data_IF_932692248170
#
_entry.id   IF_932692248170
#
_cell.length_a   1.000
_cell.length_b   1.000
_cell.length_c   1.000
_cell.angle_alpha   90.00
_cell.angle_beta   90.00
_cell.angle_gamma   90.00
#
_symmetry.space_group_name_H-M   'P 1'
#
loop_
_entity.id
_entity.type
_entity.pdbx_description
1 polymer ?
#
# COMPACT_ATOMS: atom_id res chain seq x y z
N UNK A 1 14.57 3.48 25.35
CA UNK A 1 14.34 4.49 24.29
C UNK A 1 15.19 4.86 23.59
N UNK A 2 16.49 4.32 23.23
CA UNK A 2 17.70 4.55 22.56
C UNK A 2 17.35 3.72 21.53
N UNK A 3 16.80 2.42 21.07
CA UNK A 3 16.22 1.79 20.28
C UNK A 3 15.44 1.72 19.35
N UNK A 4 14.31 2.55 19.89
CA UNK A 4 13.49 3.12 19.16
C UNK A 4 13.56 4.26 18.06
N UNK A 5 14.88 5.28 18.42
CA UNK A 5 14.96 6.24 17.73
C UNK A 5 15.77 5.76 16.79
N UNK A 6 16.80 4.96 16.88
CA UNK A 6 17.96 4.53 15.96
C UNK A 6 17.46 3.74 15.15
N UNK A 7 16.07 2.98 15.20
CA UNK A 7 14.77 2.39 14.06
C UNK A 7 14.03 3.24 13.19
N UNK A 8 13.85 4.49 13.82
CA UNK A 8 12.71 5.21 13.43
C UNK A 8 14.03 6.48 12.49
N UNK A 9 14.85 6.49 12.83
CA UNK A 9 16.04 7.18 12.16
C UNK A 9 16.72 6.23 10.85
N UNK A 10 16.13 5.28 10.66
CA UNK A 10 16.59 4.40 9.30
C UNK A 10 14.91 4.56 8.23
N UNK A 11 14.35 4.89 8.82
CA UNK A 11 12.85 4.62 8.24
C UNK A 11 12.76 5.54 7.61
N UNK A 12 12.41 5.37 6.22
CA UNK A 12 12.06 6.48 5.64
C UNK A 12 10.51 6.94 5.60
N UNK A 13 10.26 7.58 7.22
CA UNK A 13 8.84 8.03 7.74
C UNK A 13 7.70 7.71 6.06
N UNK A 14 8.13 8.76 5.19
CA UNK A 14 7.30 8.83 4.28
C UNK A 14 6.93 7.33 3.23
N UNK A 15 7.72 6.90 3.26
CA UNK A 15 7.28 5.58 2.54
C UNK A 15 6.46 4.31 3.79
N UNK A 16 6.74 4.61 5.27
CA UNK A 16 6.15 3.87 6.21
C UNK A 16 4.56 4.31 6.24
N UNK A 17 4.45 5.98 5.94
CA UNK A 17 3.15 6.20 5.89
C UNK A 17 2.20 5.60 4.23
N UNK A 18 3.11 5.87 3.34
CA UNK A 18 2.77 5.56 2.02
C UNK A 18 2.39 3.70 2.12
N UNK A 19 3.32 3.22 2.43
CA UNK A 19 3.02 1.81 2.57
C UNK A 19 1.85 1.62 3.55
N UNK A 20 1.59 2.37 4.94
CA UNK A 20 0.88 1.89 5.88
C UNK A 20 -1.15 2.79 5.35
N UNK A 21 -0.72 3.40 4.24
CA UNK A 21 -2.19 4.12 3.50
C UNK A 21 -2.24 2.77 2.31
N UNK A 22 -1.23 2.20 1.71
CA UNK A 22 -1.32 1.21 0.93
C UNK A 22 -2.02 -0.01 1.46
N UNK A 23 -1.49 -0.24 2.29
CA UNK A 23 -2.39 -1.53 3.57
C UNK A 23 -3.67 -1.10 3.74
N UNK A 24 -3.99 -0.02 4.46
CA UNK A 24 -5.61 0.57 4.50
C UNK A 24 -6.22 0.67 3.95
N UNK A 25 -5.42 1.09 2.45
CA UNK A 25 -6.37 1.20 1.28
C UNK A 25 -6.82 0.16 0.79
N UNK A 26 -6.11 -0.93 0.49
CA UNK A 26 -6.28 -2.41 0.23
C UNK A 26 -7.32 -3.24 0.78
N UNK A 27 -7.16 -2.90 2.48
CA UNK A 27 -8.56 -3.43 3.16
C UNK A 27 -9.76 -3.24 2.68
N UNK A 28 -9.98 -1.85 3.05
CA UNK A 28 -10.97 -0.72 2.26
C UNK A 28 -11.60 -1.09 0.73
N UNK A 29 -10.76 -1.14 0.43
CA UNK A 29 -10.61 -1.82 -1.41
C UNK A 29 -11.60 -3.13 -1.69
N UNK A 30 -11.43 -3.78 -0.46
CA UNK A 30 -11.49 -5.74 -0.50
C UNK A 30 -13.11 -5.66 -0.15
N UNK A 31 -13.25 -4.71 0.85
CA UNK A 31 -14.31 -4.54 1.81
C UNK A 31 -15.49 -3.70 0.62
N UNK A 32 -15.67 -2.95 -0.44
CA UNK A 32 -16.17 -2.14 -0.91
C UNK A 32 -16.62 -2.87 -2.59
N UNK A 33 -15.44 -3.55 -2.91
CA UNK A 33 -15.13 -4.24 -4.13
C UNK A 33 -16.40 -5.47 -3.81
N UNK A 34 -16.09 -6.33 -2.98
CA UNK A 34 -16.95 -7.14 -1.67
C UNK A 34 -18.38 -6.83 -1.96
N UNK A 35 -18.66 -5.41 -1.72
CA UNK A 35 -20.02 -4.85 -1.48
C UNK A 35 -20.63 -4.49 -2.74
N UNK A 36 -19.53 -3.99 -3.44
CA UNK A 36 -20.50 -3.64 -4.88
C UNK A 36 -20.85 -5.07 -5.64
N UNK A 37 -19.71 -5.92 -5.75
CA UNK A 37 -19.39 -6.87 -6.87
C UNK A 37 -20.51 -8.14 -6.24
N UNK A 38 -20.76 -8.43 -5.69
CA UNK A 38 -21.04 -10.30 -5.03
C UNK A 38 -19.58 -10.82 -5.85
N UNK A 39 -18.55 -11.05 -6.02
CA UNK A 39 -17.67 -11.43 -6.83
C UNK A 39 -17.54 -13.17 -5.87
N UNK A 40 -16.83 -13.80 -6.63
CA UNK A 40 -16.36 -14.89 -6.20
C UNK A 40 -15.10 -14.56 -5.90
N UNK A 41 -14.01 -15.39 -4.37
CA UNK A 41 -13.12 -15.01 -3.52
C UNK A 41 -12.05 -14.85 -4.86
N UNK A 42 -11.72 -15.44 -5.41
CA UNK A 42 -10.64 -15.61 -6.40
C UNK A 42 -10.57 -14.46 -7.88
N UNK A 43 -11.65 -13.74 -8.10
CA UNK A 43 -12.14 -12.59 -8.77
C UNK A 43 -11.86 -11.93 -8.19
N UNK A 44 -12.29 -11.42 -6.53
CA UNK A 44 -11.85 -10.22 -5.68
C UNK A 44 -10.46 -9.92 -5.62
N UNK A 45 -9.59 -11.05 -5.39
CA UNK A 45 -7.96 -11.49 -4.77
C UNK A 45 -7.09 -10.77 -6.22
N UNK A 46 -8.23 -11.09 -7.29
CA UNK A 46 -7.55 -10.75 -9.30
C UNK A 46 -7.65 -9.15 -8.90
N UNK A 47 -9.00 -8.41 -8.80
CA UNK A 47 -9.12 -7.28 -8.54
C UNK A 47 -7.98 -6.62 -7.84
N UNK A 48 -8.09 -7.03 -6.86
CA UNK A 48 -6.95 -6.27 -5.41
C UNK A 48 -5.61 -6.42 -6.38
N UNK A 49 -5.16 -7.54 -7.02
CA UNK A 49 -4.03 -7.32 -7.13
C UNK A 49 -3.71 -6.60 -8.28
N UNK A 50 -4.30 -6.89 -9.38
CA UNK A 50 -4.38 -5.84 -10.47
C UNK A 50 -4.72 -4.07 -10.00
N UNK A 51 -5.31 -3.11 -9.12
CA UNK A 51 -5.15 -2.18 -8.84
C UNK A 51 -3.92 -2.19 -7.52
N UNK A 52 -3.26 -2.79 -6.92
CA UNK A 52 -2.46 -2.66 -5.81
C UNK A 52 -1.31 -2.55 -6.56
N UNK A 53 -1.07 -3.27 -7.48
CA UNK A 53 0.34 -3.70 -8.18
C UNK A 53 0.71 -2.23 -9.13
N UNK A 54 -0.12 -1.77 -9.92
CA UNK A 54 0.19 -0.30 -10.41
C UNK A 54 0.92 0.71 -9.75
N UNK A 55 -0.36 0.78 -8.31
CA UNK A 55 -0.25 1.93 -7.71
C UNK A 55 1.13 1.79 -6.74
N UNK A 56 1.42 0.47 -6.29
CA UNK A 56 2.67 0.18 -5.81
C UNK A 56 3.71 0.47 -6.44
N UNK A 57 4.17 0.30 -7.93
CA UNK A 57 4.93 0.49 -9.16
C UNK A 57 4.93 2.24 -9.47
N UNK A 58 3.95 2.47 -9.12
CA UNK A 58 3.71 4.44 -9.38
C UNK A 58 4.65 5.38 -8.06
N UNK A 59 4.42 4.60 -6.92
CA UNK A 59 4.74 5.20 -5.45
C UNK A 59 6.54 4.64 -5.42
N UNK A 60 6.97 3.59 -6.43
CA UNK A 60 8.31 3.44 -6.07
C UNK A 60 9.12 3.94 -7.27
N UNK A 61 8.68 4.47 -8.64
CA UNK A 61 8.73 5.71 -9.21
C UNK A 61 8.48 6.87 -8.94
N UNK A 62 8.24 7.37 -8.39
CA UNK A 62 7.25 8.36 -7.56
C UNK A 62 8.98 8.98 -6.47
N UNK A 63 8.81 7.88 -6.13
CA UNK A 63 10.04 7.79 -4.84
C UNK A 63 11.62 7.99 -5.52
N UNK A 64 11.66 7.96 -6.72
CA UNK A 64 12.90 7.12 -7.31
C UNK A 64 12.99 8.82 -7.76
N UNK A 65 12.39 9.45 -8.40
CA UNK A 65 12.30 10.64 -9.04
C UNK A 65 12.17 11.98 -7.94
N UNK A 66 11.60 11.82 -6.56
CA UNK A 66 11.35 12.64 -5.70
C UNK A 66 12.93 12.72 -4.83
N UNK A 67 13.65 11.92 -4.61
CA UNK A 67 14.45 11.49 -3.88
C UNK A 67 16.43 11.19 -4.17
N UNK A 68 15.79 12.74 -5.34
CA UNK A 68 17.38 12.78 -5.77
C UNK A 68 17.14 14.59 -5.74
#
# INVERSE_FOLDING_TARGET
MNFLKTVASKIDITLFIIYGFLGFGSMYLASFIRSVTKLNFWAELLICFLIISPIYFLVRVLKKKYSK
#
